data_IF_269446832078
#
_entry.id   IF_269446832078
#
_cell.length_a   1.000
_cell.length_b   1.000
_cell.length_c   1.000
_cell.angle_alpha   90.00
_cell.angle_beta   90.00
_cell.angle_gamma   90.00
#
_symmetry.space_group_name_H-M   'P 1'
#
loop_
_entity.id
_entity.type
_entity.pdbx_description
1 polymer ?
#
# COMPACT_ATOMS: atom_id res chain seq x y z
N UNK A 1 14.19 -14.62 -3.43
CA UNK A 1 12.24 -14.53 -3.67
C UNK A 1 11.38 -14.26 -2.30
N UNK A 2 10.30 -14.04 -2.82
CA UNK A 2 9.56 -13.48 -1.94
C UNK A 2 9.20 -14.54 -0.57
N UNK A 3 9.32 -14.44 0.93
CA UNK A 3 8.60 -15.19 1.63
C UNK A 3 7.23 -14.78 1.75
N UNK A 4 6.39 -16.63 1.99
CA UNK A 4 4.72 -16.01 1.87
C UNK A 4 4.70 -15.91 2.98
N UNK A 5 4.50 -15.45 3.74
CA UNK A 5 3.33 -15.45 5.27
C UNK A 5 2.45 -15.92 5.40
N UNK A 6 1.41 -16.20 4.13
CA UNK A 6 -0.34 -16.02 3.96
C UNK A 6 -0.32 -16.20 2.74
N UNK A 7 -1.29 -16.98 2.43
CA UNK A 7 -1.82 -16.95 0.24
C UNK A 7 -1.56 -15.49 -0.07
N UNK A 8 -1.90 -14.21 0.60
CA UNK A 8 -2.37 -12.88 0.57
C UNK A 8 -1.10 -12.14 0.77
N UNK A 9 -0.43 -12.71 1.81
CA UNK A 9 1.14 -11.62 2.26
C UNK A 9 2.26 -12.18 1.40
N UNK A 10 3.14 -11.45 1.09
CA UNK A 10 4.23 -11.54 0.57
C UNK A 10 5.12 -10.85 1.53
N UNK A 11 6.59 -11.03 1.50
CA UNK A 11 7.48 -10.12 2.63
C UNK A 11 8.47 -10.51 1.93
N UNK A 12 9.62 -9.26 1.25
CA UNK A 12 10.54 -8.82 0.96
C UNK A 12 11.36 -8.68 1.70
N UNK A 13 12.92 -8.50 2.14
CA UNK A 13 13.91 -7.88 2.82
C UNK A 13 14.66 -7.80 2.13
N UNK A 14 15.00 -7.89 0.83
CA UNK A 14 16.30 -7.58 -0.11
C UNK A 14 16.24 -6.48 -0.94
N UNK A 15 16.84 -5.48 -0.58
CA UNK A 15 16.73 -4.39 -1.67
C UNK A 15 16.70 -4.51 -2.86
N UNK A 16 17.63 -5.90 -3.56
CA UNK A 16 17.72 -6.16 -5.22
C UNK A 16 16.47 -6.86 -5.29
N UNK A 17 15.31 -7.18 -5.24
CA UNK A 17 14.06 -7.79 -5.14
C UNK A 17 13.31 -6.31 -4.90
N UNK A 18 13.28 -5.27 -3.94
CA UNK A 18 12.65 -4.07 -4.00
C UNK A 18 12.61 -3.07 -4.72
N UNK A 19 13.77 -3.03 -4.96
CA UNK A 19 14.35 -1.34 -5.86
C UNK A 19 13.44 -1.45 -7.27
N UNK A 20 13.39 -2.70 -7.40
CA UNK A 20 12.40 -2.99 -9.05
C UNK A 20 11.02 -2.32 -9.26
N UNK A 21 10.07 -2.79 -8.09
CA UNK A 21 9.46 -2.41 -7.95
C UNK A 21 8.68 -1.25 -7.06
N UNK A 22 9.97 -0.28 -7.01
CA UNK A 22 9.92 0.98 -6.34
C UNK A 22 10.17 1.48 -8.35
N UNK A 23 11.14 1.27 -8.41
CA UNK A 23 11.90 1.37 -10.09
C UNK A 23 10.07 1.46 -11.42
N UNK A 24 9.67 0.82 -11.08
CA UNK A 24 8.11 0.19 -12.14
C UNK A 24 7.42 1.34 -11.62
N UNK A 25 7.30 2.56 -10.77
CA UNK A 25 6.61 3.88 -11.06
C UNK A 25 7.38 4.75 -10.20
N UNK A 26 7.06 5.72 -11.21
CA UNK A 26 7.74 7.24 -11.12
C UNK A 26 7.46 7.78 -9.94
N UNK A 27 6.41 7.93 -9.46
CA UNK A 27 6.20 8.34 -8.09
C UNK A 27 6.60 8.26 -6.76
N UNK A 28 7.07 6.42 -7.04
CA UNK A 28 7.69 5.90 -6.21
C UNK A 28 8.72 6.12 -6.09
N UNK A 29 9.87 6.03 -7.52
CA UNK A 29 10.92 7.13 -7.14
C UNK A 29 11.48 8.12 -6.84
N UNK A 30 10.27 9.05 -6.82
CA UNK A 30 9.80 10.42 -6.02
C UNK A 30 10.46 10.27 -4.87
N UNK A 31 9.30 9.54 -4.20
CA UNK A 31 8.94 9.50 -2.80
C UNK A 31 9.79 9.30 -2.09
N UNK A 32 10.70 8.12 -2.39
CA UNK A 32 11.94 7.60 -2.19
C UNK A 32 12.81 8.25 -2.15
N UNK A 33 13.33 9.24 -3.01
CA UNK A 33 14.26 10.25 -2.89
C UNK A 33 13.78 11.74 -2.29
N UNK A 34 13.11 11.94 -1.20
CA UNK A 34 12.24 12.44 -0.58
C UNK A 34 13.59 12.90 0.51
N UNK A 35 14.11 13.95 1.39
CA UNK A 35 15.31 14.00 2.28
C UNK A 35 14.72 13.12 3.33
N UNK A 36 13.55 13.51 4.00
CA UNK A 36 12.49 12.93 5.22
C UNK A 36 12.93 10.83 4.90
N UNK A 37 12.53 10.59 3.63
CA UNK A 37 12.77 8.85 3.54
C UNK A 37 14.11 8.67 3.33
N UNK A 38 15.04 9.37 2.43
CA UNK A 38 16.20 8.67 2.00
C UNK A 38 17.45 8.65 3.14
N UNK A 39 17.46 10.44 3.92
CA UNK A 39 18.39 10.42 4.92
C UNK A 39 17.56 10.00 6.61
N UNK A 40 16.21 9.28 6.94
CA UNK A 40 16.19 9.58 7.80
C UNK A 40 16.63 8.73 9.02
N UNK A 41 17.17 8.75 10.28
CA UNK A 41 17.85 8.35 11.04
C UNK A 41 16.67 7.51 12.00
N UNK A 42 15.25 7.15 11.71
CA UNK A 42 14.32 6.59 12.19
C UNK A 42 13.86 5.44 11.07
N UNK A 43 13.09 4.53 11.45
CA UNK A 43 12.13 3.69 10.71
C UNK A 43 11.47 4.18 10.05
N UNK A 44 10.87 4.39 9.00
CA UNK A 44 10.00 4.78 8.06
C UNK A 44 9.07 3.75 7.30
N UNK A 45 7.83 3.75 7.68
CA UNK A 45 6.65 2.97 7.05
C UNK A 45 5.89 3.90 6.06
N UNK A 46 6.18 3.59 4.94
CA UNK A 46 5.28 4.09 3.50
C UNK A 46 4.32 3.02 3.29
N UNK A 47 3.07 3.29 3.18
CA UNK A 47 1.86 2.47 3.17
C UNK A 47 1.08 2.59 1.62
N UNK A 48 1.21 1.86 0.24
CA UNK A 48 0.99 2.41 -0.92
C UNK A 48 -0.45 1.71 -1.33
N UNK A 49 -1.51 2.35 -1.79
CA UNK A 49 -2.41 1.87 -1.93
C UNK A 49 -2.65 1.42 -3.86
N UNK A 50 -2.54 0.07 -4.39
CA UNK A 50 -2.56 0.57 -5.58
C UNK A 50 -3.53 -0.17 -6.30
N UNK A 51 -4.63 0.09 -7.37
CA UNK A 51 -5.25 -0.51 -8.60
C UNK A 51 -4.45 -1.34 -9.12
N UNK A 52 -4.30 -2.52 -9.47
CA UNK A 52 -3.95 -3.12 -10.76
C UNK A 52 -4.80 -2.58 -12.00
N UNK A 53 -4.20 -2.53 -13.47
CA UNK A 53 -4.51 -2.55 -14.44
C UNK A 53 -5.73 -3.65 -14.44
N UNK A 54 -7.29 -3.66 -15.40
CA UNK A 54 -8.19 -4.23 -15.56
C UNK A 54 -9.29 -4.58 -14.68
N UNK A 55 -9.42 -4.05 -13.43
CA UNK A 55 -9.66 -4.14 -12.24
C UNK A 55 -11.40 -3.91 -12.35
N UNK A 56 -12.05 -5.29 -11.65
CA UNK A 56 -13.58 -5.48 -10.65
C UNK A 56 -13.34 -4.59 -9.73
N UNK A 57 -14.71 -3.98 -9.62
CA UNK A 57 -14.88 -3.01 -8.12
C UNK A 57 -14.18 -3.19 -6.80
N UNK A 58 -13.95 -2.82 -5.97
CA UNK A 58 -13.02 -2.82 -4.80
C UNK A 58 -11.56 -3.69 -4.69
N UNK A 59 -10.97 -4.05 -6.12
CA UNK A 59 -10.34 -5.45 -5.95
C UNK A 59 -9.10 -4.27 -5.28
N UNK A 60 -8.00 -4.46 -5.02
CA UNK A 60 -7.14 -3.33 -4.50
C UNK A 60 -5.59 -3.69 -3.60
N UNK A 61 -4.66 -3.48 -4.13
CA UNK A 61 -3.41 -4.31 -3.59
C UNK A 61 -2.79 -3.43 -2.24
N UNK A 62 -2.16 -3.68 -1.73
CA UNK A 62 -1.41 -2.94 -0.22
C UNK A 62 0.01 -3.29 -0.44
N UNK A 63 0.70 -1.83 -0.54
CA UNK A 63 2.07 -2.34 -0.53
C UNK A 63 3.04 -1.97 0.93
N UNK A 64 3.31 -2.26 1.60
CA UNK A 64 3.83 -1.65 3.04
C UNK A 64 5.15 -1.65 2.98
N UNK A 65 5.85 -0.46 2.71
CA UNK A 65 7.43 -0.33 2.22
C UNK A 65 7.64 0.17 3.59
N UNK A 66 8.91 -0.17 4.55
CA UNK A 66 9.65 -0.19 5.36
C UNK A 66 10.77 0.35 5.17
N UNK A 67 11.35 1.40 5.31
CA UNK A 67 13.27 1.88 5.76
C UNK A 67 13.17 1.99 6.79
N UNK A 68 14.29 1.23 7.16
CA UNK A 68 15.37 0.66 8.76
C UNK A 68 16.52 1.90 8.45
N UNK A 69 16.61 2.64 9.30
CA UNK A 69 17.72 3.16 9.69
C UNK A 69 19.07 2.83 9.60
N UNK A 70 19.34 1.38 9.71
CA UNK A 70 20.29 0.46 9.58
C UNK A 70 20.45 -0.08 8.27
N UNK A 71 21.36 -0.04 7.92
CA UNK A 71 21.78 -1.18 6.69
C UNK A 71 22.37 -2.64 7.00
N UNK A 72 21.58 -4.01 6.56
CA UNK A 72 22.28 -4.86 6.88
C UNK A 72 22.71 -4.87 4.98
N UNK A 73 23.46 -6.44 5.85
CA UNK A 73 24.25 -7.18 4.06
C UNK A 73 22.82 -7.30 2.85
N UNK A 74 21.73 -7.03 3.48
CA UNK A 74 20.29 -7.90 2.57
C UNK A 74 20.10 -5.80 1.96
N UNK A 75 20.49 -4.82 2.39
CA UNK A 75 19.87 -3.57 2.22
C UNK A 75 19.15 -2.55 3.47
N UNK A 76 18.24 -1.94 3.45
CA UNK A 76 17.58 -1.33 4.12
C UNK A 76 15.79 -1.21 3.78
N UNK A 77 15.64 -1.81 3.17
CA UNK A 77 14.03 -1.83 2.45
C UNK A 77 13.75 -3.11 3.21
N UNK A 78 12.30 -3.00 3.79
CA UNK A 78 11.58 -4.48 3.67
C UNK A 78 10.47 -3.95 3.41
N UNK A 79 9.83 -5.00 2.39
CA UNK A 79 8.24 -4.59 1.76
C UNK A 79 7.46 -5.79 2.35
N UNK A 80 6.22 -5.41 3.05
CA UNK A 80 4.61 -6.44 2.78
C UNK A 80 3.96 -6.26 1.65
N UNK A 81 3.80 -6.88 0.49
CA UNK A 81 2.73 -6.86 0.09
C UNK A 81 1.68 -7.68 0.59
N UNK A 82 0.34 -7.00 0.28
CA UNK A 82 -1.09 -7.77 0.49
C UNK A 82 -1.72 -7.55 -0.83
N UNK A 83 -2.05 -8.57 -1.26
CA UNK A 83 -3.09 -8.71 -2.35
C UNK A 83 -4.67 -9.04 -2.32
N UNK A 84 -4.97 -7.78 -2.78
CA UNK A 84 -6.40 -8.06 -3.19
C UNK A 84 -7.51 -7.65 -1.76
N UNK A 85 -6.77 -7.14 -1.08
CA UNK A 85 -7.02 -7.03 0.73
C UNK A 85 -8.94 -6.45 0.76
N UNK A 86 -8.89 -5.87 0.23
CA UNK A 86 -10.50 -5.58 0.70
C UNK A 86 -11.33 -6.59 0.16
N UNK A 87 -11.08 -7.07 -1.57
CA UNK A 87 -12.26 -8.22 -1.79
C UNK A 87 -12.14 -9.69 -1.12
N UNK A 88 -11.17 -9.75 -0.65
CA UNK A 88 -10.49 -10.99 -0.14
C UNK A 88 -10.88 -10.50 1.41
N UNK A 89 -10.90 -9.64 2.05
CA UNK A 89 -11.19 -9.48 3.68
C UNK A 89 -10.70 -9.86 4.27
N UNK A 90 -8.77 -9.46 3.95
CA UNK A 90 -7.24 -9.91 4.60
C UNK A 90 -7.61 -9.31 5.87
N UNK A 91 -7.29 -10.11 6.92
CA UNK A 91 -7.27 -9.78 8.61
C UNK A 91 -5.86 -8.78 8.43
N UNK A 92 -5.92 -7.51 8.61
CA UNK A 92 -3.98 -6.81 8.51
C UNK A 92 -4.03 -6.95 10.11
N UNK A 93 -4.81 -6.87 10.78
CA UNK A 93 -4.27 -6.82 12.38
C UNK A 93 -3.10 -7.39 13.29
N UNK A 94 -2.80 -8.65 12.47
CA UNK A 94 -1.59 -9.40 13.02
C UNK A 94 -0.47 -9.05 12.40
N UNK A 95 -0.27 -8.30 10.65
CA UNK A 95 0.88 -7.51 10.11
C UNK A 95 0.88 -6.11 10.78
N UNK A 96 0.14 -5.50 10.86
CA UNK A 96 0.18 -3.94 11.28
C UNK A 96 0.95 -4.18 13.22
N UNK A 97 0.23 -4.87 13.75
CA UNK A 97 1.23 -5.61 14.99
C UNK A 97 2.43 -5.74 14.84
N UNK A 98 2.96 -6.86 13.66
CA UNK A 98 4.26 -6.58 13.70
C UNK A 98 5.20 -5.84 13.59
N UNK A 99 4.21 -4.98 12.49
CA UNK A 99 5.11 -3.88 11.78
C UNK A 99 5.07 -2.50 13.26
N UNK A 100 4.36 -2.50 14.00
CA UNK A 100 4.31 -1.83 14.99
C UNK A 100 5.32 -2.46 16.06
N UNK A 101 5.37 -3.74 16.40
CA UNK A 101 6.79 -4.05 17.43
C UNK A 101 8.14 -4.13 16.67
N UNK A 102 8.27 -4.07 15.12
CA UNK A 102 9.76 -4.33 14.27
C UNK A 102 9.65 -2.94 14.51
N UNK A 103 8.89 -1.54 14.52
CA UNK A 103 9.34 -0.26 13.31
C UNK A 103 9.40 1.00 15.08
N UNK A 104 8.11 0.35 16.23
CA UNK A 104 7.86 1.42 16.73
C UNK A 104 6.57 2.35 16.20
N UNK A 105 6.53 2.67 15.15
CA UNK A 105 5.60 3.39 14.51
C UNK A 105 4.36 3.38 14.96
N UNK A 106 3.35 4.10 14.74
CA UNK A 106 2.10 4.37 15.12
C UNK A 106 1.13 3.67 14.15
N UNK A 107 0.89 2.32 14.42
CA UNK A 107 -0.21 2.15 13.42
C UNK A 107 -1.41 3.14 13.16
N UNK A 108 -2.09 3.47 13.72
CA UNK A 108 -3.30 4.18 13.51
C UNK A 108 -3.19 5.30 12.37
N UNK A 109 -1.86 5.72 12.66
CA UNK A 109 -1.36 6.64 11.57
C UNK A 109 -1.18 6.00 10.02
N UNK A 110 -0.62 4.98 10.16
CA UNK A 110 -0.41 4.00 8.97
C UNK A 110 -1.76 3.49 8.27
N UNK A 111 -2.72 3.15 9.33
CA UNK A 111 -3.95 2.59 8.69
C UNK A 111 -4.36 3.75 8.34
N UNK A 112 -4.71 5.37 8.92
CA UNK A 112 -5.74 6.31 8.67
C UNK A 112 -5.19 6.40 6.91
N UNK A 113 -3.80 6.53 6.79
CA UNK A 113 -3.15 7.27 5.02
C UNK A 113 -3.82 5.65 4.49
N UNK A 114 -3.67 4.46 4.67
CA UNK A 114 -4.41 3.32 4.02
C UNK A 114 -5.63 3.82 3.42
N UNK A 115 -6.71 4.61 4.55
CA UNK A 115 -8.46 4.42 4.51
C UNK A 115 -7.97 5.92 2.88
N UNK A 116 -7.26 6.42 3.60
CA UNK A 116 -7.40 7.95 2.88
C UNK A 116 -6.81 7.56 1.07
N UNK A 117 -6.01 6.63 1.06
CA UNK A 117 -5.86 6.55 -0.08
C UNK A 117 -7.00 5.73 -1.07
N UNK A 118 -7.69 4.85 -0.07
CA UNK A 118 -8.46 3.73 -0.51
C UNK A 118 -9.49 4.79 -1.15
N UNK A 119 -9.91 5.78 -0.03
CA UNK A 119 -11.46 6.78 -0.31
C UNK A 119 -11.15 7.71 -1.68
N UNK A 120 -9.72 7.83 -2.07
CA UNK A 120 -9.55 8.91 -3.08
C UNK A 120 -9.67 7.80 -4.37
N UNK A 121 -8.53 6.86 -4.52
CA UNK A 121 -9.19 5.57 -5.50
C UNK A 121 -10.55 5.53 -5.54
N UNK A 122 -11.23 5.34 -4.87
CA UNK A 122 -13.01 4.82 -4.60
C UNK A 122 -13.33 6.40 -5.18
N UNK A 123 -12.99 7.53 -5.11
CA UNK A 123 -13.66 8.65 -5.60
C UNK A 123 -13.96 8.80 -7.05
N UNK A 124 -12.31 8.13 -7.61
CA UNK A 124 -12.34 8.32 -8.85
C UNK A 124 -13.14 6.91 -9.70
N UNK A 125 -13.62 5.91 -9.20
CA UNK A 125 -13.93 4.81 -9.58
C UNK A 125 -15.93 5.13 -9.77
N UNK A 126 -16.26 6.28 -8.33
CA UNK A 126 -17.88 6.93 -8.84
C UNK A 126 -18.12 8.19 -9.42
N UNK A 127 -16.71 9.05 -10.24
CA UNK A 127 -16.64 9.69 -11.13
C UNK A 127 -17.07 8.57 -12.60
N UNK A 128 -16.44 7.84 -13.34
CA UNK A 128 -16.52 7.05 -14.14
C UNK A 128 -17.86 5.74 -14.27
N UNK A 129 -18.67 6.13 -13.29
CA UNK A 129 -20.22 5.53 -13.62
C UNK A 129 -20.64 6.18 -14.21
N UNK A 130 -21.59 6.32 -15.28
CA UNK A 130 -22.44 7.04 -16.22
C UNK A 130 -23.32 7.84 -14.99
N UNK A 131 -23.69 8.97 -14.58
CA UNK A 131 -24.79 9.69 -14.33
C UNK A 131 -25.93 9.07 -14.87
N UNK A 132 -26.56 8.41 -14.94
CA UNK A 132 -27.69 7.49 -15.26
C UNK A 132 -28.70 9.32 -15.12
N UNK A 133 -29.46 10.21 -16.17
CA UNK A 133 -29.84 11.05 -15.57
C UNK A 133 -31.35 10.25 -14.76
N UNK A 134 -31.48 10.98 -13.27
CA UNK A 134 -32.55 10.76 -12.55
C UNK A 134 -33.40 11.05 -13.65
N UNK A 135 -34.33 9.87 -14.07
CA UNK A 135 -35.58 9.61 -14.19
C UNK A 135 -36.90 10.16 -13.28
N UNK A 136 -36.65 11.34 -13.73
CA UNK A 136 -37.72 12.24 -13.40
C UNK A 136 -39.47 11.14 -13.56
N UNK A 137 -40.07 10.69 -12.55
CA UNK A 137 -41.14 10.03 -12.53
C UNK A 137 -42.27 11.01 -12.54
N UNK A 138 -42.71 11.19 -13.74
CA UNK A 138 -43.91 12.34 -14.41
C UNK A 138 -45.16 11.93 -13.41
N UNK A 139 -45.12 12.36 -12.27
CA UNK A 139 -47.05 11.88 -11.85
C UNK A 139 -47.51 12.12 -12.46
N UNK A 140 -48.35 11.37 -13.14
CA UNK A 140 -49.98 10.94 -13.87
C UNK A 140 -50.73 11.42 -13.39
#
# INVERSE_FOLDING_TARGET
MPEQITPYIEQFYDDAEIWPIINEASYLQQQFQEPDILHNTVCVVLPIVRRQPGYVLHQFDLELFIKHPESTDLGQLELYRVRDFIRQKVDLGPLMQGVQQITGIDIHQVLEKIKQQIKFLQQVENQDLPIAPAQMIAAS
#
